data_IF_538528943897
#
_entry.id   IF_538528943897
#
_cell.length_a   1.000
_cell.length_b   1.000
_cell.length_c   1.000
_cell.angle_alpha   90.00
_cell.angle_beta   90.00
_cell.angle_gamma   90.00
#
_symmetry.space_group_name_H-M   'P 1'
#
loop_
_entity.id
_entity.type
_entity.pdbx_description
1 polymer ?
#
# COMPACT_ATOMS: atom_id res chain seq x y z
N UNK A 1 -6.86 11.30 15.69
CA UNK A 1 -7.74 11.58 14.82
C UNK A 1 -7.28 12.27 13.47
N UNK A 2 -6.98 11.39 12.63
CA UNK A 2 -6.27 12.16 11.27
C UNK A 2 -7.38 12.86 10.85
N UNK A 3 -6.52 13.92 10.71
CA UNK A 3 -6.85 15.10 9.87
C UNK A 3 -7.21 15.29 8.60
N UNK A 4 -8.26 15.51 8.24
CA UNK A 4 -9.43 14.96 7.01
C UNK A 4 -8.80 15.84 6.04
N UNK A 5 -8.32 16.76 6.59
CA UNK A 5 -7.55 17.64 5.02
C UNK A 5 -6.20 17.20 5.08
N UNK A 6 -4.87 16.96 5.49
CA UNK A 6 -3.68 15.74 5.38
C UNK A 6 -4.88 14.29 4.75
N UNK A 7 -5.34 14.04 5.02
CA UNK A 7 -5.42 12.82 4.11
C UNK A 7 -6.21 13.07 2.61
N UNK A 8 -6.93 14.06 2.49
CA UNK A 8 -7.33 14.85 1.20
C UNK A 8 -6.03 15.34 0.66
N UNK A 9 -5.07 15.75 1.16
CA UNK A 9 -3.58 16.11 0.26
C UNK A 9 -3.18 14.97 -0.29
N UNK A 10 -2.88 13.96 0.54
CA UNK A 10 -2.37 12.86 0.40
C UNK A 10 -2.64 12.07 -1.10
N UNK A 11 -4.08 11.90 -1.05
CA UNK A 11 -4.96 11.45 -2.18
C UNK A 11 -4.71 12.41 -3.31
N UNK A 12 -4.71 13.43 -3.59
CA UNK A 12 -4.23 14.05 -4.63
C UNK A 12 -3.15 14.03 -4.91
N UNK A 13 -1.84 14.05 -4.03
CA UNK A 13 -0.78 13.65 -4.43
C UNK A 13 -0.86 12.31 -5.26
N UNK A 14 -1.34 11.36 -4.89
CA UNK A 14 -1.46 9.62 -5.23
C UNK A 14 -2.11 10.13 -6.98
N UNK A 15 -2.69 10.94 -6.48
CA UNK A 15 -3.78 11.14 -8.28
C UNK A 15 -2.97 11.68 -9.03
N UNK A 16 -2.33 12.55 -8.60
CA UNK A 16 -1.29 13.31 -9.70
C UNK A 16 -0.02 12.19 -9.83
N UNK A 17 0.14 11.39 -9.74
CA UNK A 17 1.00 10.31 -10.18
C UNK A 17 2.35 10.63 -9.39
N UNK A 18 2.12 11.32 -8.19
CA UNK A 18 3.62 11.51 -7.24
C UNK A 18 3.43 10.47 -5.83
N UNK A 19 4.09 10.91 -5.29
CA UNK A 19 4.19 9.99 -3.84
C UNK A 19 4.00 11.12 -2.71
N UNK A 20 3.06 11.33 -1.61
CA UNK A 20 3.34 11.87 -0.36
C UNK A 20 4.26 12.14 -0.19
N UNK A 21 4.53 13.40 0.76
CA UNK A 21 5.96 13.31 1.07
C UNK A 21 5.31 12.72 2.69
N UNK A 22 6.47 12.76 3.88
CA UNK A 22 6.50 12.01 4.62
C UNK A 22 5.33 12.46 5.58
N UNK A 23 5.22 14.36 5.71
CA UNK A 23 4.33 14.64 6.77
C UNK A 23 2.59 14.00 6.49
N UNK A 24 2.79 13.71 5.31
CA UNK A 24 1.27 13.43 4.85
C UNK A 24 1.26 11.69 4.66
N UNK A 25 2.03 10.87 4.20
CA UNK A 25 2.21 9.29 4.58
C UNK A 25 1.34 9.15 5.73
N UNK A 26 1.39 9.56 6.79
CA UNK A 26 0.73 9.77 8.22
C UNK A 26 -0.58 8.72 8.18
N UNK A 27 -1.31 9.67 7.17
CA UNK A 27 -2.91 9.86 7.26
C UNK A 27 -3.09 8.69 6.65
N UNK A 28 -2.32 8.07 5.82
CA UNK A 28 -2.93 7.03 4.60
C UNK A 28 -2.49 6.13 5.55
N UNK A 29 -1.86 5.92 7.25
CA UNK A 29 -2.19 5.05 8.19
C UNK A 29 -3.68 4.21 8.52
N UNK A 30 -3.55 2.91 8.72
CA UNK A 30 -4.82 2.41 9.77
C UNK A 30 -6.26 2.66 8.42
N UNK A 31 -5.77 2.90 7.05
CA UNK A 31 -7.13 2.90 6.53
C UNK A 31 -8.70 2.53 6.39
N UNK A 32 -9.37 2.89 6.58
CA UNK A 32 -11.02 1.88 6.73
C UNK A 32 -11.73 2.71 6.00
N UNK A 33 -13.14 2.02 6.06
CA UNK A 33 -14.28 2.85 5.52
C UNK A 33 -14.40 3.36 4.36
N UNK A 34 -14.53 4.69 4.20
CA UNK A 34 -14.88 5.75 3.36
C UNK A 34 -13.33 5.93 2.64
N UNK A 35 -12.52 6.22 3.81
CA UNK A 35 -10.70 6.62 3.25
C UNK A 35 -10.28 5.43 2.64
N UNK A 36 -10.37 4.01 2.96
CA UNK A 36 -10.22 3.04 2.34
C UNK A 36 -10.39 3.02 0.68
N UNK A 37 -11.91 3.01 0.45
CA UNK A 37 -12.74 3.47 -0.62
C UNK A 37 -11.70 4.49 -1.66
N UNK A 38 -11.69 5.51 -0.68
CA UNK A 38 -11.23 6.88 -1.61
C UNK A 38 -9.26 6.48 -2.13
N UNK A 39 -8.86 5.54 -1.37
CA UNK A 39 -7.44 5.46 -1.63
C UNK A 39 -7.36 4.36 -2.53
N UNK A 40 -8.31 3.05 -2.93
CA UNK A 40 -8.61 2.50 -4.08
C UNK A 40 -8.42 2.80 -5.57
N UNK A 41 -9.55 3.82 -5.03
CA UNK A 41 -9.93 4.98 -6.46
C UNK A 41 -8.76 5.35 -7.06
N UNK A 42 -7.46 6.14 -6.22
CA UNK A 42 -6.45 6.63 -6.15
C UNK A 42 -5.81 5.56 -6.86
N UNK A 43 -5.29 4.10 -6.03
CA UNK A 43 -4.60 3.46 -6.53
C UNK A 43 -4.61 2.67 -8.16
N UNK A 44 -5.62 2.71 -8.05
CA UNK A 44 -6.18 2.40 -9.86
C UNK A 44 -5.66 3.30 -10.75
N UNK A 45 -5.28 4.99 -10.57
CA UNK A 45 -5.29 5.28 -10.92
C UNK A 45 -3.65 5.43 -11.42
N UNK A 46 -2.99 5.25 -10.84
CA UNK A 46 -1.79 5.12 -10.48
C UNK A 46 -0.73 4.16 -11.78
N UNK A 47 0.14 4.85 -11.99
CA UNK A 47 1.40 3.82 -12.71
C UNK A 47 2.07 2.57 -12.20
N UNK A 48 2.00 1.74 -12.89
CA UNK A 48 3.44 0.61 -12.23
C UNK A 48 4.16 1.14 -11.31
N UNK A 49 4.84 2.05 -11.60
CA UNK A 49 6.52 2.87 -11.11
C UNK A 49 5.55 3.44 -9.86
N UNK A 50 4.25 3.98 -10.06
CA UNK A 50 3.95 5.19 -9.11
C UNK A 50 3.76 4.15 -7.99
N UNK A 51 2.82 3.23 -8.18
CA UNK A 51 2.14 2.24 -6.87
C UNK A 51 3.37 1.38 -6.41
N UNK A 52 4.99 1.23 -7.13
CA UNK A 52 5.98 0.41 -6.93
C UNK A 52 6.60 1.21 -5.81
N UNK A 53 6.92 2.44 -6.26
CA UNK A 53 7.32 3.40 -5.46
C UNK A 53 6.37 3.84 -4.12
N UNK A 54 5.31 4.08 -4.11
CA UNK A 54 4.41 4.23 -3.31
C UNK A 54 4.49 3.34 -1.78
N UNK A 55 4.30 1.80 -2.08
CA UNK A 55 4.81 0.80 -1.28
C UNK A 55 6.04 0.55 -0.67
N UNK A 56 7.01 0.81 -1.38
CA UNK A 56 8.72 1.15 -1.17
C UNK A 56 8.52 2.36 0.03
N UNK A 57 7.52 3.48 -0.41
CA UNK A 57 8.24 4.98 0.42
C UNK A 57 7.08 4.44 1.69
N UNK A 58 6.04 3.55 1.80
CA UNK A 58 5.42 3.41 3.07
C UNK A 58 6.25 2.21 4.11
N UNK A 59 6.90 1.53 3.07
CA UNK A 59 7.39 0.35 4.25
C UNK A 59 8.70 1.56 5.08
N UNK A 60 9.30 2.02 4.15
CA UNK A 60 10.20 2.92 4.64
C UNK A 60 9.65 3.71 5.58
N UNK A 61 8.57 4.02 5.79
CA UNK A 61 7.97 5.45 6.82
C UNK A 61 7.59 4.55 7.65
N UNK A 62 6.88 2.96 7.64
CA UNK A 62 6.50 2.19 8.86
C UNK A 62 7.83 2.44 9.88
N UNK A 63 8.90 1.82 9.25
CA UNK A 63 10.33 1.58 10.05
C UNK A 63 10.87 3.02 10.49
N UNK A 64 10.59 4.30 10.07
CA UNK A 64 10.64 5.14 11.03
C UNK A 64 9.62 5.88 11.86
N UNK A 65 8.09 5.29 11.72
CA UNK A 65 7.15 5.66 13.01
C UNK A 65 6.10 4.15 13.07
N UNK A 66 7.08 3.43 14.23
CA UNK A 66 6.48 2.39 14.40
C UNK A 66 4.66 1.89 15.05
N UNK A 67 4.08 3.25 15.10
CA UNK A 67 2.73 3.73 15.14
C UNK A 67 1.83 3.20 13.87
N UNK A 68 2.32 3.62 12.75
CA UNK A 68 2.21 3.85 11.33
C UNK A 68 1.75 2.34 11.21
N UNK A 69 0.18 1.40 10.40
CA UNK A 69 0.46 0.44 9.58
C UNK A 69 -0.49 0.87 8.33
N UNK A 70 0.38 0.31 7.33
CA UNK A 70 -0.32 0.20 5.99
C UNK A 70 -0.43 -1.13 5.33
N UNK A 71 -0.69 -1.96 6.44
CA UNK A 71 -0.93 -3.27 6.12
C UNK A 71 -2.55 -3.33 5.24
N UNK A 72 -3.28 -2.25 5.28
CA UNK A 72 -4.60 -2.26 4.46
C UNK A 72 -4.16 -1.74 3.38
N UNK A 73 -3.17 -1.02 2.96
CA UNK A 73 -2.41 -1.06 1.71
C UNK A 73 -1.97 -2.08 0.89
N UNK A 74 -1.21 -2.66 1.54
CA UNK A 74 -0.49 -3.60 1.27
C UNK A 74 -1.19 -4.79 0.65
N UNK A 75 -2.32 -4.86 0.82
CA UNK A 75 -3.15 -5.72 0.53
C UNK A 75 -3.68 -5.45 -0.91
N UNK A 76 -3.57 -4.31 -1.62
CA UNK A 76 -3.73 -3.89 -3.28
C UNK A 76 -2.41 -4.79 -3.58
N UNK A 77 -1.73 -4.23 -2.85
CA UNK A 77 -0.63 -4.94 -4.12
C UNK A 77 -0.71 -6.74 -4.12
N UNK A 78 -1.01 -7.39 -2.86
CA UNK A 78 -1.00 -8.74 -3.25
C UNK A 78 -1.90 -9.36 -4.50
N UNK A 79 -2.81 -8.39 -5.09
CA UNK A 79 -3.61 -8.94 -5.95
C UNK A 79 -3.70 -7.91 -7.22
N UNK A 80 -2.35 -7.05 -7.36
CA UNK A 80 -1.90 -6.25 -8.53
C UNK A 80 -1.54 -7.43 -9.79
N UNK A 81 -2.33 -6.96 -10.97
CA UNK A 81 -1.64 -7.76 -12.41
C UNK A 81 -0.22 -7.52 -12.47
N UNK A 82 0.54 -6.73 -11.98
CA UNK A 82 2.12 -6.80 -12.14
C UNK A 82 2.72 -7.48 -11.39
N UNK A 83 3.43 -8.49 -11.70
CA UNK A 83 4.55 -9.23 -10.09
C UNK A 83 5.15 -8.43 -9.47
N UNK A 84 6.31 -7.65 -9.93
CA UNK A 84 6.77 -6.70 -9.44
C UNK A 84 6.18 -5.66 -8.26
N UNK A 85 4.73 -5.50 -8.07
CA UNK A 85 4.43 -4.87 -7.36
C UNK A 85 3.71 -5.88 -6.43
N UNK A 86 3.26 -7.00 -7.00
CA UNK A 86 2.95 -8.47 -5.99
C UNK A 86 4.07 -8.63 -4.85
N UNK A 87 5.52 -9.04 -5.46
CA UNK A 87 6.53 -9.14 -5.06
C UNK A 87 6.92 -7.66 -4.02
N UNK A 88 6.82 -6.64 -4.18
CA UNK A 88 7.05 -5.34 -3.49
C UNK A 88 6.03 -5.45 -2.34
N UNK A 89 4.84 -5.85 -2.45
CA UNK A 89 3.37 -5.48 -1.10
C UNK A 89 3.97 -7.04 -0.47
N UNK A 90 4.40 -8.03 -0.80
CA UNK A 90 5.25 -9.16 -0.30
C UNK A 90 6.21 -8.45 0.88
N UNK A 91 7.01 -8.00 0.26
CA UNK A 91 8.29 -7.25 0.66
C UNK A 91 8.52 -6.44 1.45
N UNK A 92 7.04 -5.16 1.85
CA UNK A 92 6.60 -4.69 2.93
C UNK A 92 5.46 -5.00 3.88
N UNK A 93 5.44 -6.16 3.76
CA UNK A 93 4.36 -6.50 4.70
C UNK A 93 5.40 -8.00 5.93
N UNK A 94 6.63 -7.74 5.67
CA UNK A 94 7.66 -8.88 6.66
C UNK A 94 7.13 -8.50 8.09
N UNK A 95 6.75 -7.94 8.85
CA UNK A 95 5.87 -7.74 9.96
C UNK A 95 4.99 -8.01 10.70
N UNK A 96 3.95 -8.05 9.49
CA UNK A 96 2.66 -8.71 9.27
C UNK A 96 2.65 -10.10 9.80
N UNK A 97 1.50 -10.84 10.68
CA UNK A 97 1.62 -11.75 10.51
C UNK A 97 0.34 -12.07 10.70
N UNK A 98 -0.85 -11.13 10.23
CA UNK A 98 -2.49 -11.62 9.83
C UNK A 98 -2.43 -12.82 8.80
N UNK A 99 -3.69 -13.79 9.23
CA UNK A 99 -4.16 -14.43 8.42
C UNK A 99 -4.40 -14.13 6.97
N UNK A 100 -4.75 -12.82 6.55
CA UNK A 100 -4.81 -12.08 4.91
C UNK A 100 -3.47 -12.27 4.37
N UNK A 101 -2.33 -12.13 4.86
CA UNK A 101 -0.99 -12.40 4.65
C UNK A 101 -0.20 -13.76 4.37
N UNK A 102 -0.46 -14.76 5.25
CA UNK A 102 -0.51 -16.17 4.98
C UNK A 102 -1.49 -16.74 3.61
N UNK A 103 -2.96 -16.09 4.06
CA UNK A 103 -3.58 -16.52 2.66
C UNK A 103 -3.10 -15.89 0.75
N UNK A 104 -2.81 -14.70 1.74
CA UNK A 104 -2.08 -14.36 -0.18
C UNK A 104 -0.52 -14.86 -0.31
N UNK A 105 0.26 -14.93 0.63
CA UNK A 105 1.61 -15.83 0.45
C UNK A 105 0.92 -17.33 -0.32
N UNK A 106 0.02 -18.13 0.54
CA UNK A 106 0.08 -19.13 0.03
C UNK A 106 -0.84 -19.20 -1.49
N UNK A 107 -1.71 -18.40 -1.83
CA UNK A 107 -1.98 -17.75 -2.94
C UNK A 107 -1.26 -17.57 -3.98
N UNK A 108 -0.28 -17.05 -3.87
CA UNK A 108 0.49 -16.32 -4.77
C UNK A 108 1.62 -17.53 -5.00
N UNK A 109 2.51 -18.66 -4.02
CA UNK A 109 2.60 -19.48 -3.59
C UNK A 109 1.79 -20.73 -4.77
N UNK A 110 1.18 -21.01 -5.08
CA UNK A 110 0.23 -21.87 -5.86
C UNK A 110 -0.18 -21.83 -6.83
N UNK A 111 0.07 -20.19 -7.37
CA UNK A 111 -0.85 -20.12 -8.81
C UNK A 111 -0.35 -18.74 -9.31
N UNK A 112 0.92 -17.80 -8.64
CA UNK A 112 1.82 -17.01 -9.54
C UNK A 112 2.50 -17.58 -11.10
N UNK A 113 1.76 -17.21 -12.08
CA UNK A 113 2.66 -17.55 -13.16
C UNK A 113 3.55 -16.71 -13.40
N UNK A 114 4.01 -15.84 -12.83
CA UNK A 114 5.23 -14.98 -12.63
C UNK A 114 6.46 -15.53 -12.30
N UNK A 115 6.48 -16.53 -11.54
CA UNK A 115 7.22 -17.55 -10.56
C UNK A 115 8.87 -17.93 -11.74
N UNK A 116 9.32 -16.93 -12.34
CA UNK A 116 10.70 -17.29 -12.79
C UNK A 116 11.77 -15.98 -12.52
#
# INVERSE_FOLDING_TARGET
>A
MIDQDVFGRALRTLEDGETPPSEELGALSHLEGEQLTAFEGAWRTLSTIGRARLLARLHDAEREHLRWSFSTIYAFGFDDPDATIRRQALRSTVEDTSPRLLEAIVRLARGDSDVD
#
